data_IF_166385661084
#
_entry.id   IF_166385661084
#
_cell.length_a   1.000
_cell.length_b   1.000
_cell.length_c   1.000
_cell.angle_alpha   90.00
_cell.angle_beta   90.00
_cell.angle_gamma   90.00
#
_symmetry.space_group_name_H-M   'P 1'
#
loop_
_entity.id
_entity.type
_entity.pdbx_description
1 polymer ?
#
# COMPACT_ATOMS: atom_id res chain seq x y z
N UNK A 1 3.03 -20.82 -11.25
CA UNK A 1 2.64 -19.50 -10.53
C UNK A 1 3.74 -18.78 -9.92
N UNK A 2 3.74 -17.95 -10.72
CA UNK A 2 4.91 -16.45 -10.07
C UNK A 2 4.26 -16.14 -8.72
N UNK A 3 5.73 -16.30 -7.90
CA UNK A 3 5.81 -15.18 -6.76
C UNK A 3 5.09 -14.17 -6.76
N UNK A 4 3.56 -13.87 -6.53
CA UNK A 4 3.85 -12.16 -6.16
C UNK A 4 4.71 -11.50 -5.20
N UNK A 5 5.32 -10.74 -5.99
CA UNK A 5 5.89 -9.59 -5.20
C UNK A 5 4.84 -9.05 -3.84
N UNK A 6 5.07 -9.32 -3.02
CA UNK A 6 5.03 -8.54 -1.93
C UNK A 6 5.67 -7.67 -0.96
N UNK A 7 5.60 -6.43 -0.76
CA UNK A 7 6.05 -5.29 0.23
C UNK A 7 5.12 -5.46 1.40
N UNK A 8 5.61 -5.38 2.62
CA UNK A 8 5.46 -4.86 4.11
C UNK A 8 5.50 -3.20 4.03
N UNK A 9 4.09 -2.81 4.08
CA UNK A 9 4.06 -1.48 5.07
C UNK A 9 3.75 -1.63 6.20
N UNK A 10 4.87 -0.78 6.75
CA UNK A 10 5.06 -0.26 7.95
C UNK A 10 4.96 1.32 8.41
N UNK A 11 4.12 1.81 9.72
CA UNK A 11 4.31 3.17 10.27
C UNK A 11 5.16 3.05 11.50
N UNK A 12 5.90 3.57 11.79
CA UNK A 12 6.54 3.69 13.24
C UNK A 12 7.03 2.20 13.61
N UNK A 13 7.59 1.53 12.47
CA UNK A 13 7.50 0.11 12.77
C UNK A 13 6.60 -0.79 13.09
N UNK A 14 5.61 -0.49 13.06
CA UNK A 14 4.14 -1.35 13.43
C UNK A 14 3.21 -1.66 11.73
N UNK A 15 3.30 -3.12 11.98
CA UNK A 15 2.95 -3.60 10.57
C UNK A 15 1.18 -2.96 10.26
N UNK A 16 1.41 -1.80 9.15
CA UNK A 16 0.04 -1.26 8.77
C UNK A 16 -0.78 -2.27 7.66
N UNK A 17 0.19 -2.88 6.75
CA UNK A 17 -0.36 -3.87 6.05
C UNK A 17 0.23 -4.30 5.04
N UNK A 18 -0.31 -4.75 3.81
CA UNK A 18 0.87 -5.60 2.41
C UNK A 18 0.08 -4.67 1.39
N UNK A 19 1.32 -4.43 0.05
CA UNK A 19 1.46 -4.07 -0.94
C UNK A 19 1.58 -4.94 -1.86
N UNK A 20 0.88 -5.72 -2.83
CA UNK A 20 0.86 -6.72 -3.90
C UNK A 20 0.72 -6.12 -4.91
N UNK A 21 2.08 -7.06 -5.92
CA UNK A 21 1.70 -6.91 -7.30
C UNK A 21 1.55 -7.66 -8.28
N UNK A 22 0.25 -8.01 -8.93
CA UNK A 22 -0.17 -9.12 -9.52
C UNK A 22 0.64 -9.34 -11.21
N UNK A 23 1.14 -10.48 -11.72
CA UNK A 23 1.81 -10.60 -12.76
C UNK A 23 1.03 -9.64 -14.07
N UNK A 24 -0.19 -9.13 -13.80
CA UNK A 24 -0.78 -8.08 -14.77
C UNK A 24 -0.15 -7.06 -14.43
N UNK A 25 0.49 -6.45 -13.46
CA UNK A 25 0.64 -5.05 -13.28
C UNK A 25 -0.11 -4.42 -12.10
N UNK A 26 -1.05 -4.71 -12.10
CA UNK A 26 -2.23 -4.30 -11.09
C UNK A 26 -1.63 -4.61 -10.05
N UNK A 27 -1.48 -2.92 -8.86
CA UNK A 27 -1.31 -2.85 -7.69
C UNK A 27 -2.47 -3.06 -6.25
N UNK A 28 -2.55 -3.92 -5.35
CA UNK A 28 -3.09 -3.82 -4.49
C UNK A 28 -2.74 -3.56 -2.92
N UNK A 29 -3.58 -2.88 -2.62
CA UNK A 29 -3.54 -3.10 -0.97
C UNK A 29 -4.28 -3.86 0.36
N UNK A 30 -3.87 -4.14 1.10
CA UNK A 30 -4.62 -4.47 2.26
C UNK A 30 -4.13 -4.13 3.88
N UNK A 31 -4.79 -3.83 4.72
CA UNK A 31 -4.85 -3.83 5.68
C UNK A 31 -4.78 -5.04 6.84
N UNK A 32 -3.52 -4.78 7.73
CA UNK A 32 -3.43 -5.73 8.55
C UNK A 32 -4.54 -5.81 9.58
N UNK A 33 -5.06 -7.25 9.66
CA UNK A 33 -6.17 -7.50 10.79
C UNK A 33 -5.62 -6.81 12.13
N UNK A 34 -4.52 -7.07 12.51
CA UNK A 34 -3.96 -6.58 13.88
C UNK A 34 -4.39 -4.66 13.62
N UNK A 35 -3.43 -4.37 12.65
CA UNK A 35 -3.85 -2.54 12.42
C UNK A 35 -5.49 -2.10 12.72
N UNK A 36 -6.19 -2.92 12.31
CA UNK A 36 -7.14 -2.93 12.08
C UNK A 36 -7.87 -2.99 13.67
N UNK A 37 -7.52 -3.87 14.39
CA UNK A 37 -8.28 -3.92 15.82
C UNK A 37 -7.39 -3.15 16.90
N UNK A 38 -6.35 -2.20 16.11
CA UNK A 38 -5.38 -1.35 17.12
C UNK A 38 -6.84 0.12 17.29
N UNK A 39 -5.99 0.00 18.47
CA UNK A 39 -7.14 1.54 19.06
C UNK A 39 -6.17 2.81 19.15
N UNK A 40 -5.33 2.75 18.19
CA UNK A 40 -4.28 3.62 17.75
C UNK A 40 -4.33 3.73 16.30
N UNK A 41 -5.03 3.19 15.66
CA UNK A 41 -5.00 2.43 13.96
C UNK A 41 -5.55 3.75 13.33
N UNK A 42 -5.01 4.28 12.34
CA UNK A 42 -5.04 5.71 11.37
C UNK A 42 -5.17 4.83 10.08
N UNK A 43 -6.23 5.53 8.74
CA UNK A 43 -5.75 5.39 7.84
C UNK A 43 -4.59 5.93 7.06
N UNK A 44 -3.37 5.23 6.19
CA UNK A 44 -2.52 5.67 5.42
C UNK A 44 -2.83 6.80 4.91
N UNK A 45 -3.83 7.21 4.30
CA UNK A 45 -4.73 7.86 3.37
C UNK A 45 -6.35 8.12 3.46
N UNK A 46 -6.71 9.62 3.60
CA UNK A 46 -8.20 9.87 3.33
C UNK A 46 -8.78 8.84 1.92
N UNK A 47 -8.21 8.62 0.80
CA UNK A 47 -8.64 7.78 -0.51
C UNK A 47 -8.39 6.28 0.06
N UNK A 48 -7.34 6.14 1.10
CA UNK A 48 -7.69 4.43 1.62
C UNK A 48 -8.08 4.58 3.24
N UNK A 49 -9.61 4.40 3.56
CA UNK A 49 -10.21 4.35 4.63
C UNK A 49 -9.57 3.25 5.23
N UNK A 50 -9.97 3.26 6.53
CA UNK A 50 -9.42 1.95 7.30
C UNK A 50 -10.95 0.94 6.71
N UNK A 51 -10.43 -0.59 6.03
CA UNK A 51 -11.31 -1.44 5.85
C UNK A 51 -10.45 -2.84 5.58
N UNK A 52 -11.55 -4.04 6.03
CA UNK A 52 -10.89 -5.16 5.64
C UNK A 52 -10.69 -5.46 4.16
N UNK A 53 -11.63 -4.79 3.19
CA UNK A 53 -11.21 -5.01 1.72
C UNK A 53 -10.15 -4.78 1.68
N UNK A 54 -9.70 -5.50 0.67
CA UNK A 54 -8.38 -5.09 -0.48
C UNK A 54 -8.88 -3.89 -1.43
N UNK A 55 -8.06 -3.10 -1.30
CA UNK A 55 -7.90 -1.66 -2.13
C UNK A 55 -7.26 -2.15 -3.77
N UNK A 56 -7.60 -1.93 -4.95
CA UNK A 56 -6.99 -2.78 -6.46
C UNK A 56 -6.49 -1.40 -6.99
N UNK A 57 -6.00 -1.23 -8.13
CA UNK A 57 -5.84 -0.43 -8.68
C UNK A 57 -5.31 0.86 -9.02
N UNK A 58 -5.96 2.23 -9.71
CA UNK A 58 -5.54 3.53 -9.74
C UNK A 58 -5.87 4.27 -7.75
N UNK A 59 -6.98 3.80 -7.34
CA UNK A 59 -6.71 4.73 -5.87
C UNK A 59 -5.88 4.07 -5.23
N UNK A 60 -4.86 2.76 -5.53
CA UNK A 60 -3.86 2.44 -4.65
C UNK A 60 -2.66 2.76 -5.39
N UNK A 61 -2.54 3.00 -6.62
CA UNK A 61 -1.37 3.25 -7.38
C UNK A 61 -0.61 5.17 -7.38
N UNK A 62 -2.37 5.54 -7.23
CA UNK A 62 -1.97 7.10 -7.35
C UNK A 62 -1.66 7.24 -5.40
N UNK A 63 -2.08 6.46 -4.81
CA UNK A 63 -1.61 6.88 -3.52
C UNK A 63 -0.09 6.67 -2.86
N UNK A 64 0.55 5.68 -3.45
CA UNK A 64 1.64 5.37 -3.93
C UNK A 64 2.85 5.71 -4.73
N UNK A 65 2.12 6.15 -5.56
CA UNK A 65 2.75 7.52 -6.51
C UNK A 65 3.47 8.34 -6.03
N UNK A 66 2.57 9.13 -5.12
CA UNK A 66 2.70 10.42 -4.38
C UNK A 66 3.74 10.74 -3.82
N UNK A 67 4.33 9.34 -2.95
CA UNK A 67 5.48 9.22 -2.13
C UNK A 67 6.70 8.91 -2.61
N UNK A 68 7.14 8.83 -4.48
CA UNK A 68 8.04 9.07 -4.94
C UNK A 68 7.69 10.38 -5.39
N UNK A 69 9.27 11.02 -5.74
CA UNK A 69 9.68 12.01 -6.17
C UNK A 69 9.09 12.25 -7.80
N UNK A 70 8.74 13.70 -7.99
CA UNK A 70 8.14 14.00 -9.18
C UNK A 70 9.34 14.51 -10.17
N UNK A 71 10.34 14.13 -9.52
CA UNK A 71 11.60 14.59 -11.21
C UNK A 71 12.08 13.77 -11.25
N UNK A 72 11.45 13.00 -12.92
CA UNK A 72 12.28 11.72 -12.91
C UNK A 72 13.29 11.58 -13.56
N UNK A 73 13.86 12.22 -13.56
CA UNK A 73 15.89 12.45 -13.37
C UNK A 73 15.96 11.49 -11.62
N UNK A 74 15.35 11.42 -10.91
CA UNK A 74 15.37 11.10 -9.61
C UNK A 74 14.61 9.24 -9.42
N UNK A 75 13.80 9.72 -10.61
CA UNK A 75 13.32 7.93 -10.56
C UNK A 75 13.37 6.94 -11.37
N UNK A 76 14.62 7.62 -12.14
CA UNK A 76 15.40 6.71 -12.90
C UNK A 76 16.42 6.49 -12.62
N UNK A 77 17.03 6.14 -11.39
CA UNK A 77 18.17 5.85 -10.80
C UNK A 77 18.08 4.54 -10.12
#
# INVERSE_FOLDING_TARGET
MGKAKNLSVLMNGAPVGWLARSAKGIVSFGYDENWLSDRNRRPLSLSLPLTAQVYSGNRVENFFDNLLPDNMALRNR
#
